data_IF_460155245328
#
_entry.id   IF_460155245328
#
_cell.length_a   1.000
_cell.length_b   1.000
_cell.length_c   1.000
_cell.angle_alpha   90.00
_cell.angle_beta   90.00
_cell.angle_gamma   90.00
#
_symmetry.space_group_name_H-M   'P 1'
#
loop_
_entity.id
_entity.type
_entity.pdbx_description
1 polymer ?
#
# COMPACT_ATOMS: atom_id res chain seq x y z
N UNK A 1 -29.23 -3.61 15.34
CA UNK A 1 -28.82 -4.73 16.13
C UNK A 1 -28.88 -6.11 15.02
N UNK A 2 -27.13 -5.98 14.57
CA UNK A 2 -27.43 -7.20 13.33
C UNK A 2 -26.56 -8.69 14.62
N UNK A 3 -27.37 -9.65 14.36
CA UNK A 3 -26.82 -10.70 15.20
C UNK A 3 -25.22 -10.97 14.51
N UNK A 4 -24.36 -11.27 15.71
CA UNK A 4 -22.90 -11.61 15.38
C UNK A 4 -23.51 -12.94 14.72
N UNK A 5 -23.12 -12.78 13.48
CA UNK A 5 -23.00 -14.30 12.52
C UNK A 5 -21.53 -14.68 12.72
N UNK A 6 -21.91 -15.93 13.58
CA UNK A 6 -20.79 -16.69 13.69
C UNK A 6 -20.44 -17.35 12.33
N UNK A 7 -19.66 -16.62 11.32
CA UNK A 7 -19.44 -16.94 10.28
C UNK A 7 -18.09 -18.09 10.38
N UNK A 8 -18.65 -19.75 10.22
CA UNK A 8 -18.26 -20.85 9.92
C UNK A 8 -16.91 -20.59 8.91
N UNK A 9 -16.18 -20.40 9.02
CA UNK A 9 -14.56 -19.98 8.46
C UNK A 9 -14.36 -21.46 7.44
N UNK A 10 -14.75 -21.17 6.27
CA UNK A 10 -14.61 -22.52 5.36
C UNK A 10 -13.03 -23.27 5.85
N UNK A 11 -12.11 -22.64 5.43
CA UNK A 11 -11.01 -22.76 5.51
C UNK A 11 -10.28 -22.29 6.92
N UNK A 12 -8.61 -22.59 7.05
CA UNK A 12 -8.35 -22.38 8.37
C UNK A 12 -6.92 -22.48 7.84
N UNK A 13 -6.25 -21.20 7.46
CA UNK A 13 -4.89 -20.97 7.23
C UNK A 13 -4.24 -20.67 8.91
N UNK A 14 -2.61 -21.43 8.28
CA UNK A 14 -1.62 -21.10 9.36
C UNK A 14 -1.14 -19.74 9.29
N UNK A 15 -1.25 -19.10 8.17
CA UNK A 15 -0.62 -17.92 7.66
C UNK A 15 -1.22 -16.86 7.43
N UNK A 16 -1.05 -15.18 7.82
CA UNK A 16 -1.89 -14.33 7.03
C UNK A 16 -1.82 -13.85 6.41
N UNK A 17 -2.82 -14.74 5.29
CA UNK A 17 -2.52 -14.30 3.77
C UNK A 17 -3.44 -13.07 3.67
N UNK A 18 -2.99 -12.29 2.76
CA UNK A 18 -3.51 -10.70 2.40
C UNK A 18 -3.86 -10.82 0.87
N UNK A 19 -5.26 -11.04 0.40
CA UNK A 19 -5.66 -11.37 -1.23
C UNK A 19 -5.93 -9.69 -1.34
N UNK A 20 -5.85 -9.65 -2.17
CA UNK A 20 -6.08 -7.94 -3.05
C UNK A 20 -7.00 -7.88 -3.32
N UNK A 21 -8.13 -7.02 -2.49
CA UNK A 21 -8.98 -6.35 -3.25
C UNK A 21 -9.45 -6.28 -4.74
N UNK A 22 -10.32 -6.90 -5.31
CA UNK A 22 -10.56 -7.39 -6.71
C UNK A 22 -10.69 -8.78 -6.85
N UNK A 23 -9.53 -9.65 -6.49
CA UNK A 23 -9.46 -10.37 -6.69
C UNK A 23 -11.04 -11.87 -6.58
N UNK A 24 -11.51 -11.18 -5.56
CA UNK A 24 -13.30 -12.12 -5.51
C UNK A 24 -14.28 -11.59 -6.29
N UNK A 25 -13.90 -10.80 -7.04
CA UNK A 25 -15.31 -10.16 -7.72
C UNK A 25 -15.88 -10.64 -8.45
N UNK A 26 -15.58 -11.71 -9.02
CA UNK A 26 -16.78 -12.35 -9.80
C UNK A 26 -17.18 -13.80 -9.02
N UNK A 27 -17.05 -14.09 -7.57
CA UNK A 27 -17.80 -14.59 -6.36
C UNK A 27 -18.70 -14.13 -5.35
N UNK A 28 -17.80 -12.35 -5.35
CA UNK A 28 -18.49 -11.42 -4.49
C UNK A 28 -19.21 -10.03 -5.19
N UNK A 29 -18.94 -9.87 -6.20
CA UNK A 29 -19.81 -8.38 -6.97
C UNK A 29 -18.29 -7.45 -6.52
N UNK A 30 -18.60 -6.04 -6.57
CA UNK A 30 -17.96 -5.11 -7.03
C UNK A 30 -17.82 -4.62 -5.37
N UNK A 31 -18.76 -4.75 -4.60
CA UNK A 31 -18.71 -3.99 -3.32
C UNK A 31 -17.72 -4.04 -2.77
N UNK A 32 -17.08 -3.37 -2.15
CA UNK A 32 -15.49 -3.64 -1.25
C UNK A 32 -16.08 -4.27 -0.05
N UNK A 33 -16.91 -4.50 1.19
CA UNK A 33 -17.41 -5.19 1.62
C UNK A 33 -18.19 -6.86 1.79
N UNK A 34 -18.79 -6.43 0.50
CA UNK A 34 -18.78 -8.18 0.17
C UNK A 34 -17.65 -9.02 0.18
N UNK A 35 -16.51 -8.11 -0.84
CA UNK A 35 -15.45 -8.67 -1.22
C UNK A 35 -14.80 -9.60 0.03
N UNK A 36 -14.98 -8.54 1.38
CA UNK A 36 -14.37 -8.38 2.29
C UNK A 36 -14.99 -9.86 3.66
N UNK A 37 -15.82 -9.79 3.17
CA UNK A 37 -17.12 -10.54 3.81
C UNK A 37 -16.92 -12.26 3.48
N UNK A 38 -16.71 -12.10 2.38
CA UNK A 38 -16.20 -13.16 1.11
C UNK A 38 -15.13 -13.95 1.69
N UNK A 39 -14.43 -12.59 2.02
CA UNK A 39 -12.95 -13.31 2.24
C UNK A 39 -12.84 -14.26 3.85
N UNK A 40 -13.57 -13.12 4.59
CA UNK A 40 -14.00 -13.95 6.05
C UNK A 40 -14.34 -14.95 5.98
N UNK A 41 -15.60 -15.43 5.36
CA UNK A 41 -16.30 -16.92 5.14
C UNK A 41 -15.23 -18.10 4.53
N UNK A 42 -14.17 -17.53 3.92
CA UNK A 42 -13.23 -18.49 3.60
C UNK A 42 -12.19 -18.84 4.24
N UNK A 43 -12.19 -17.91 5.07
CA UNK A 43 -11.27 -17.95 6.24
C UNK A 43 -9.82 -16.93 7.03
N UNK A 44 -9.34 -16.09 5.80
CA UNK A 44 -8.63 -14.74 5.39
C UNK A 44 -8.78 -14.10 6.91
N UNK A 45 -7.93 -13.59 7.38
CA UNK A 45 -8.19 -12.81 8.35
C UNK A 45 -7.13 -11.77 7.88
N UNK A 46 -6.81 -11.39 7.17
CA UNK A 46 -6.26 -10.19 5.81
C UNK A 46 -6.26 -9.62 4.77
N UNK A 47 -6.35 -8.43 4.55
CA UNK A 47 -6.60 -8.19 2.69
C UNK A 47 -5.55 -7.71 2.82
N UNK A 48 -5.38 -6.63 1.31
CA UNK A 48 -4.64 -5.52 0.50
C UNK A 48 -5.38 -4.86 0.22
N UNK A 49 -4.98 -2.95 -0.36
CA UNK A 49 -5.97 -3.00 -1.34
C UNK A 49 -5.13 -1.21 -1.57
N UNK A 50 -4.25 -1.46 -3.15
CA UNK A 50 -3.84 -0.37 -3.50
C UNK A 50 -4.44 0.38 -3.94
N UNK A 51 -5.54 0.10 -3.73
CA UNK A 51 -6.04 1.75 -4.12
C UNK A 51 -7.07 2.37 -3.05
N UNK A 52 -7.07 1.75 -1.75
CA UNK A 52 -7.57 2.15 -0.47
C UNK A 52 -7.23 4.06 -0.15
N UNK A 53 -6.23 4.84 -0.51
CA UNK A 53 -6.23 6.25 -0.32
C UNK A 53 -7.17 6.63 -1.42
N UNK A 54 -7.62 6.08 -2.20
CA UNK A 54 -8.10 6.77 -3.60
C UNK A 54 -10.00 6.48 -3.61
N UNK A 55 -10.37 6.00 -2.74
CA UNK A 55 -11.40 5.56 -2.11
C UNK A 55 -12.11 6.18 -1.11
N UNK A 56 -13.10 7.40 -1.78
CA UNK A 56 -13.70 8.08 -0.55
C UNK A 56 -13.80 7.82 1.18
N UNK A 57 -13.84 8.35 1.91
CA UNK A 57 -13.44 8.55 3.15
C UNK A 57 -14.58 7.62 4.21
N UNK A 58 -15.74 7.91 3.21
CA UNK A 58 -17.07 6.97 3.85
C UNK A 58 -16.77 5.17 3.74
N UNK A 59 -16.53 4.81 2.40
CA UNK A 59 -15.88 3.78 1.84
C UNK A 59 -14.99 3.08 3.03
N UNK A 60 -13.76 4.07 3.30
CA UNK A 60 -12.92 3.79 3.91
C UNK A 60 -13.14 3.45 4.90
N UNK A 61 -14.32 4.07 6.31
CA UNK A 61 -14.51 3.82 7.70
C UNK A 61 -15.59 2.84 7.49
N UNK A 62 -16.55 2.71 6.51
CA UNK A 62 -17.28 1.49 6.39
C UNK A 62 -16.19 0.37 6.24
N UNK A 63 -14.94 -0.03 5.62
CA UNK A 63 -14.22 -1.07 5.76
C UNK A 63 -13.43 -1.28 6.56
N UNK A 64 -13.23 -0.19 7.55
CA UNK A 64 -12.02 0.05 8.66
C UNK A 64 -13.32 -0.80 9.73
N UNK A 65 -14.58 -0.21 9.90
CA UNK A 65 -16.01 -0.85 10.83
C UNK A 65 -16.01 -2.29 10.40
N UNK A 66 -15.80 -2.71 9.07
CA UNK A 66 -16.41 -4.30 9.23
C UNK A 66 -14.65 -5.17 9.37
N UNK A 67 -13.75 -4.59 9.13
CA UNK A 67 -12.30 -5.01 9.78
C UNK A 67 -12.19 -5.20 11.16
N UNK A 68 -12.47 -4.33 11.81
CA UNK A 68 -12.27 -4.24 13.14
C UNK A 68 -13.78 -5.37 13.87
N UNK A 69 -14.92 -5.58 13.58
CA UNK A 69 -16.15 -6.54 13.47
C UNK A 69 -15.42 -7.86 13.83
N UNK A 70 -14.80 -8.16 12.41
CA UNK A 70 -14.22 -9.18 11.77
C UNK A 70 -12.67 -9.70 12.36
N UNK A 71 -12.40 -9.15 12.73
CA UNK A 71 -10.78 -9.46 13.41
C UNK A 71 -10.05 -9.01 12.01
N UNK A 72 -10.77 -8.79 11.08
CA UNK A 72 -9.46 -8.86 9.84
C UNK A 72 -8.40 -7.45 10.16
N UNK A 73 -7.06 -7.43 9.76
CA UNK A 73 -5.95 -6.60 9.42
C UNK A 73 -5.95 -6.36 7.88
N UNK A 74 -6.02 -4.99 7.73
CA UNK A 74 -5.08 -4.24 6.76
C UNK A 74 -3.73 -5.06 6.31
N UNK A 75 -3.37 -5.23 4.87
CA UNK A 75 -1.98 -5.71 4.97
C UNK A 75 -1.25 -4.12 4.38
N UNK A 76 -1.06 -4.04 2.82
CA UNK A 76 -0.85 -2.53 2.32
C UNK A 76 -1.43 -2.02 1.54
N UNK A 77 -1.46 -0.62 1.24
CA UNK A 77 -1.65 0.12 0.27
C UNK A 77 -0.64 1.38 -0.05
N UNK A 78 -0.72 1.51 -1.47
CA UNK A 78 -0.01 2.30 -1.99
C UNK A 78 -0.08 3.85 -1.39
N UNK A 79 0.61 4.38 -1.01
CA UNK A 79 0.94 5.73 -0.27
C UNK A 79 0.98 7.19 -1.43
N UNK A 80 1.30 6.95 -2.55
CA UNK A 80 1.63 7.94 -3.04
C UNK A 80 1.42 8.22 -4.67
N UNK A 81 1.14 8.73 -5.73
CA UNK A 81 1.83 8.45 -7.02
C UNK A 81 2.55 8.03 -8.07
N UNK A 82 2.37 6.45 -8.14
CA UNK A 82 3.54 6.46 -9.06
C UNK A 82 3.74 7.08 -10.13
N UNK A 83 4.65 7.43 -10.14
CA UNK A 83 5.24 7.74 -11.64
C UNK A 83 5.76 6.14 -12.79
N UNK A 84 5.35 6.02 -13.37
CA UNK A 84 5.63 4.71 -14.16
C UNK A 84 6.67 5.01 -15.42
N UNK A 85 6.51 6.31 -16.08
CA UNK A 85 7.13 6.86 -17.28
C UNK A 85 8.03 8.08 -17.04
N UNK A 86 8.31 8.67 -15.98
CA UNK A 86 8.96 9.65 -15.58
C UNK A 86 9.24 9.86 -14.77
N UNK A 87 10.84 10.40 -14.52
CA UNK A 87 11.57 10.31 -13.32
C UNK A 87 10.59 11.22 -11.92
N UNK A 88 10.41 10.07 -11.03
CA UNK A 88 10.42 11.02 -9.56
C UNK A 88 11.52 11.31 -8.53
N UNK A 89 11.18 10.24 -7.98
CA UNK A 89 12.55 10.28 -6.48
C UNK A 89 13.82 10.15 -7.32
N UNK A 90 14.07 9.50 -7.79
CA UNK A 90 15.08 9.42 -8.73
C UNK A 90 16.12 10.94 -9.14
N UNK A 91 14.82 11.40 -9.60
CA UNK A 91 15.58 12.88 -10.21
C UNK A 91 15.94 13.80 -9.16
N UNK A 92 15.60 13.70 -8.07
CA UNK A 92 16.48 14.67 -6.87
C UNK A 92 15.18 16.25 -7.13
N UNK A 93 14.88 16.09 -8.02
CA UNK A 93 14.06 17.84 -8.05
C UNK A 93 12.81 17.52 -6.94
N UNK A 94 13.19 19.39 -6.08
CA UNK A 94 12.83 19.77 -5.15
C UNK A 94 10.67 19.66 -5.02
N UNK A 95 10.35 19.55 -6.13
CA UNK A 95 9.02 19.81 -6.45
C UNK A 95 8.42 18.12 -6.60
N UNK A 96 9.11 17.50 -7.03
CA UNK A 96 8.65 16.05 -6.93
C UNK A 96 9.00 15.01 -5.27
N UNK A 97 10.04 15.61 -4.87
CA UNK A 97 10.06 15.50 -3.14
C UNK A 97 9.18 16.13 -2.89
N UNK A 98 8.70 17.08 -2.86
CA UNK A 98 7.52 17.59 -2.07
C UNK A 98 6.08 17.20 -2.15
N UNK A 99 6.04 16.92 -3.45
CA UNK A 99 4.82 16.28 -3.74
C UNK A 99 4.78 15.08 -3.19
N UNK A 100 5.82 14.26 -3.15
CA UNK A 100 5.92 12.82 -2.67
C UNK A 100 5.92 12.94 -0.86
N UNK A 101 6.04 13.52 -0.36
CA UNK A 101 6.03 14.12 1.18
C UNK A 101 4.79 14.20 1.59
N UNK A 102 3.63 15.14 0.59
CA UNK A 102 2.59 15.83 0.95
C UNK A 102 1.91 14.32 0.81
N UNK A 103 1.95 13.91 -0.20
CA UNK A 103 1.27 12.79 -0.40
C UNK A 103 1.35 11.39 1.16
N UNK A 104 2.68 11.27 1.79
CA UNK A 104 2.86 10.59 2.24
C UNK A 104 2.11 11.27 3.63
N UNK A 105 2.09 12.53 3.98
CA UNK A 105 1.36 12.99 4.84
C UNK A 105 -0.21 12.84 5.01
N UNK A 106 -0.82 12.71 3.74
CA UNK A 106 -1.96 12.59 3.56
C UNK A 106 -2.38 11.11 3.85
N UNK A 107 -1.34 10.36 3.74
CA UNK A 107 -1.58 8.51 4.12
C UNK A 107 -1.46 8.22 5.20
N UNK A 108 -0.79 9.01 5.55
CA UNK A 108 -0.76 9.15 7.77
C UNK A 108 -2.31 8.79 7.81
N UNK A 109 -2.78 9.41 7.00
CA UNK A 109 -4.68 10.28 7.66
C UNK A 109 -5.50 8.60 7.19
N UNK A 110 -5.29 8.72 6.15
CA UNK A 110 -5.69 6.96 5.61
C UNK A 110 -5.11 5.89 6.61
N UNK A 111 -4.28 5.79 6.91
CA UNK A 111 -3.81 4.67 7.81
C UNK A 111 -3.90 4.94 8.63
N UNK A 112 -4.38 5.28 9.37
CA UNK A 112 -5.01 5.76 10.97
C UNK A 112 -6.52 5.50 10.88
N UNK A 113 -7.28 5.88 9.60
CA UNK A 113 -8.44 5.56 9.70
C UNK A 113 -9.08 4.00 9.37
N UNK A 114 -8.06 3.47 8.92
CA UNK A 114 -8.10 2.03 8.63
C UNK A 114 -6.98 1.06 9.25
N UNK A 115 -6.65 1.81 10.36
CA UNK A 115 -5.62 0.69 11.52
C UNK A 115 -4.33 -0.04 10.69
N UNK A 116 -3.95 0.73 9.42
CA UNK A 116 -3.31 0.19 8.43
C UNK A 116 -1.26 1.07 9.22
N UNK A 117 -0.86 -0.45 9.05
CA UNK A 117 0.51 -0.83 9.86
C UNK A 117 1.65 -0.29 8.48
N UNK A 118 1.35 -0.84 7.66
CA UNK A 118 2.22 -0.63 6.28
C UNK A 118 1.58 0.32 5.21
N UNK A 119 2.63 0.42 4.03
CA UNK A 119 2.02 1.10 3.15
C UNK A 119 3.11 1.10 1.88
N UNK A 120 2.77 0.63 1.25
CA UNK A 120 3.61 0.38 -0.34
C UNK A 120 4.38 1.46 -1.06
N UNK A 121 5.96 1.60 -1.33
CA UNK A 121 6.27 2.96 -1.57
C UNK A 121 6.79 2.61 -2.83
N UNK A 122 6.89 3.11 -4.03
CA UNK A 122 7.85 2.44 -5.34
C UNK A 122 8.41 4.07 -5.92
N UNK A 123 9.99 3.90 -5.79
CA UNK A 123 10.10 5.45 -6.05
C UNK A 123 10.22 5.99 -7.45
N UNK A 124 10.15 5.36 -8.24
CA UNK A 124 9.13 5.45 -9.61
C UNK A 124 10.05 5.32 -10.72
N UNK A 125 10.04 6.24 -11.91
CA UNK A 125 11.21 5.95 -12.86
C UNK A 125 12.60 6.69 -12.94
N UNK A 126 13.90 5.90 -13.19
CA UNK A 126 14.80 6.23 -13.62
C UNK A 126 15.24 7.78 -14.75
N UNK A 127 15.91 8.62 -13.98
CA UNK A 127 16.69 9.60 -14.75
C UNK A 127 17.83 9.23 -15.67
N UNK A 128 17.81 8.93 -16.53
CA UNK A 128 18.63 8.39 -17.58
C UNK A 128 19.67 9.62 -18.19
N UNK A 129 19.22 10.65 -17.39
CA UNK A 129 20.55 11.70 -17.42
C UNK A 129 21.91 11.98 -16.38
N UNK A 130 21.32 11.28 -15.52
CA UNK A 130 21.53 10.98 -13.95
C UNK A 130 22.71 9.93 -14.05
N UNK A 131 23.71 10.13 -13.42
CA UNK A 131 24.49 8.99 -12.57
C UNK A 131 23.77 7.82 -11.50
N UNK A 132 23.67 6.71 -11.40
CA UNK A 132 22.93 6.11 -10.77
C UNK A 132 22.87 5.89 -9.11
N UNK A 133 24.08 6.70 -8.88
CA UNK A 133 24.83 6.78 -7.79
C UNK A 133 23.99 8.07 -7.05
N UNK A 134 23.94 8.77 -8.18
CA UNK A 134 23.16 10.16 -7.32
C UNK A 134 21.48 9.98 -7.08
N UNK A 135 21.17 8.76 -8.29
CA UNK A 135 19.61 8.49 -8.25
C UNK A 135 19.32 7.98 -7.08
N UNK A 136 20.12 7.11 -6.67
CA UNK A 136 20.43 6.43 -5.28
C UNK A 136 20.18 7.13 -4.19
N UNK A 137 21.14 8.25 -4.09
CA UNK A 137 21.24 9.15 -3.26
C UNK A 137 19.90 9.72 -3.22
N UNK A 138 19.52 10.29 -4.14
CA UNK A 138 18.09 11.09 -3.99
C UNK A 138 16.97 10.45 -3.38
N UNK A 139 16.70 9.27 -3.92
CA UNK A 139 15.69 8.25 -3.29
C UNK A 139 15.73 7.91 -1.67
N UNK A 140 17.59 7.76 -1.31
CA UNK A 140 17.58 7.85 0.00
C UNK A 140 16.79 8.69 1.00
N UNK A 141 17.43 10.12 0.66
CA UNK A 141 17.02 11.56 1.18
C UNK A 141 15.28 11.69 0.94
N UNK A 142 15.15 11.14 0.31
CA UNK A 142 13.09 11.35 0.07
C UNK A 142 12.62 10.21 0.86
N UNK A 143 13.09 8.78 1.00
CA UNK A 143 12.52 7.85 2.19
C UNK A 143 13.34 8.25 3.55
N UNK A 144 14.26 8.83 3.66
CA UNK A 144 14.28 9.46 4.99
C UNK A 144 13.01 10.67 5.42
N UNK A 145 13.27 11.24 4.93
CA UNK A 145 12.17 12.84 4.97
C UNK A 145 10.90 11.70 5.11
N UNK A 146 10.95 10.68 4.42
CA UNK A 146 9.53 9.96 4.41
C UNK A 146 8.79 9.45 6.23
N UNK A 147 10.37 8.60 6.07
CA UNK A 147 10.35 8.00 7.51
C UNK A 147 10.02 8.74 8.96
N UNK A 148 10.41 10.10 8.61
CA UNK A 148 10.39 11.01 9.80
C UNK A 148 9.19 11.76 9.63
N UNK A 149 8.35 11.48 8.94
CA UNK A 149 6.65 11.59 9.05
C UNK A 149 5.89 10.37 9.48
N UNK A 150 6.35 9.12 9.11
CA UNK A 150 5.42 7.95 9.53
C UNK A 150 6.17 7.60 10.83
N UNK A 151 7.20 7.81 11.30
CA UNK A 151 7.60 7.08 12.56
C UNK A 151 6.98 6.88 14.06
N UNK A 152 6.46 9.09 14.14
CA UNK A 152 5.64 9.23 14.82
C UNK A 152 4.37 8.56 15.14
N UNK A 153 4.05 7.65 14.06
CA UNK A 153 2.51 7.31 13.70
C UNK A 153 2.90 5.41 13.59
N UNK A 154 4.07 5.04 13.83
CA UNK A 154 4.21 3.67 13.83
C UNK A 154 3.80 3.30 12.83
N UNK A 155 4.21 3.80 11.54
CA UNK A 155 3.89 3.23 9.97
C UNK A 155 5.13 3.12 9.70
N UNK A 156 5.09 2.31 8.82
CA UNK A 156 6.66 1.69 8.09
C UNK A 156 5.95 1.89 6.37
N UNK A 157 7.51 1.83 5.94
CA UNK A 157 7.50 2.23 4.13
C UNK A 157 7.79 0.54 3.93
N UNK A 158 6.92 0.02 2.76
CA UNK A 158 7.33 -1.26 2.69
C UNK A 158 7.60 -1.08 1.12
N UNK A 159 8.98 -0.55 0.72
CA UNK A 159 9.59 -0.66 -0.98
C UNK A 159 9.55 -1.99 -1.73
N UNK A 160 8.85 -1.41 -2.87
CA UNK A 160 7.95 -2.84 -3.50
C UNK A 160 9.64 -2.60 -4.99
N UNK A 161 10.11 -3.50 -5.27
CA UNK A 161 11.17 -3.62 -6.35
C UNK A 161 9.86 -4.73 -7.31
N UNK A 162 10.06 -3.65 -8.18
CA UNK A 162 9.37 -4.56 -9.60
C UNK A 162 10.23 -4.40 -10.98
N UNK A 163 9.95 -5.97 -11.30
CA UNK A 163 10.53 -6.75 -12.34
C UNK A 163 10.50 -5.59 -13.65
N UNK A 164 11.50 -5.78 -14.21
CA UNK A 164 12.04 -4.74 -15.32
C UNK A 164 11.21 -5.10 -16.64
N UNK A 165 10.55 -6.39 -16.38
CA UNK A 165 10.17 -7.20 -17.93
C UNK A 165 8.59 -6.79 -17.94
N UNK A 166 7.89 -6.34 -17.01
CA UNK A 166 6.46 -5.82 -16.71
C UNK A 166 6.54 -4.34 -16.66
N UNK A 167 7.74 -3.72 -15.83
CA UNK A 167 7.98 -2.31 -15.21
C UNK A 167 9.01 -1.60 -15.70
N UNK A 168 9.32 -1.90 -17.27
CA UNK A 168 10.80 -1.08 -17.48
C UNK A 168 10.68 0.39 -17.24
N UNK A 169 12.28 0.39 -16.65
CA UNK A 169 13.00 1.66 -16.29
C UNK A 169 12.58 2.29 -15.22
N UNK A 170 11.88 1.37 -14.38
CA UNK A 170 12.00 1.69 -13.15
C UNK A 170 13.17 1.90 -12.26
N UNK A 171 13.51 2.71 -11.13
CA UNK A 171 14.29 2.79 -10.58
C UNK A 171 14.79 1.40 -9.43
N UNK A 172 13.48 0.99 -8.92
CA UNK A 172 14.27 -0.28 -7.85
C UNK A 172 13.35 -1.18 -8.61
N UNK A 173 14.27 -2.11 -8.85
CA UNK A 173 13.80 -3.39 -10.08
C UNK A 173 14.34 -4.64 -9.42
N UNK A 174 15.84 -4.69 -8.28
CA UNK A 174 16.28 -5.73 -7.32
C UNK A 174 15.91 -6.07 -6.19
N UNK A 175 16.04 -6.73 -5.25
CA UNK A 175 15.59 -7.45 -4.15
C UNK A 175 17.24 -6.89 -3.45
N UNK A 176 18.33 -6.78 -3.72
CA UNK A 176 19.09 -6.77 -3.37
C UNK A 176 19.70 -4.97 -3.12
N UNK A 177 18.92 -4.55 -3.87
CA UNK A 177 19.08 -2.89 -4.19
C UNK A 177 17.77 -2.21 -2.97
N UNK A 178 16.98 -2.73 -2.51
CA UNK A 178 15.93 -2.76 -1.84
C UNK A 178 16.47 -2.80 -0.52
N UNK A 179 17.43 -3.98 -0.48
CA UNK A 179 17.89 -4.21 0.85
C UNK A 179 19.23 -3.14 1.00
N UNK A 180 19.74 -2.91 0.59
CA UNK A 180 20.78 -1.59 1.20
C UNK A 180 20.34 -0.03 1.26
#
# INVERSE_FOLDING_TARGET
IYPNSNFYNKYKFNLKYAPHLGMFKHHAGNDPIDQLRFMVEQGFTAFEDNNMKKRDVETQKRMASFMINNNMQMGVFVAHTIYWKEPNLASGKKDKRAEFLKEIKESVEVAKRINAKWMTVVPGHLDLRLNIGYQTANVIESLKLASDILEPHGISMVLEPLNFRNHPGLFLSKSPQAFE
#
